data_IF_390305449332
#
_entry.id   IF_390305449332
#
_cell.length_a   1.000
_cell.length_b   1.000
_cell.length_c   1.000
_cell.angle_alpha   90.00
_cell.angle_beta   90.00
_cell.angle_gamma   90.00
#
_symmetry.space_group_name_H-M   'P 1'
#
loop_
_entity.id
_entity.type
_entity.pdbx_description
1 polymer ?
#
# COMPACT_ATOMS: atom_id res chain seq x y z
N UNK A 1 -29.45 -16.01 8.51
CA UNK A 1 -30.26 -15.92 7.22
C UNK A 1 -29.14 -15.31 6.27
N UNK A 2 -29.18 -16.08 5.07
CA UNK A 2 -27.85 -16.53 3.93
C UNK A 2 -28.68 -15.40 2.78
N UNK A 3 -28.46 -14.18 2.56
CA UNK A 3 -28.69 -13.60 1.14
C UNK A 3 -27.75 -13.64 0.23
N UNK A 4 -28.31 -14.55 -0.74
CA UNK A 4 -27.59 -15.21 -1.79
C UNK A 4 -27.50 -14.47 -3.26
N UNK A 5 -28.10 -13.44 -3.18
CA UNK A 5 -27.92 -12.51 -4.51
C UNK A 5 -28.93 -11.72 -4.03
N UNK A 6 -28.27 -10.12 -4.37
CA UNK A 6 -29.11 -8.82 -4.40
C UNK A 6 -29.31 -8.13 -5.59
N UNK A 7 -30.39 -8.08 -6.13
CA UNK A 7 -30.81 -7.69 -7.42
C UNK A 7 -30.81 -5.52 -7.23
N UNK A 8 -30.09 -5.20 -8.01
CA UNK A 8 -30.42 -3.81 -8.15
C UNK A 8 -30.83 -3.73 -9.32
N UNK A 9 -31.91 -2.88 -9.57
CA UNK A 9 -32.81 -2.02 -10.64
C UNK A 9 -32.34 -0.56 -10.59
N UNK A 10 -31.64 -0.16 -11.42
CA UNK A 10 -31.39 1.42 -11.70
C UNK A 10 -32.24 2.15 -12.56
N UNK A 11 -32.80 3.52 -11.86
CA UNK A 11 -33.03 4.10 -13.60
C UNK A 11 -32.97 5.50 -13.09
N UNK A 12 -32.96 6.26 -14.44
CA UNK A 12 -32.40 7.82 -14.41
C UNK A 12 -31.22 8.17 -14.23
N UNK A 13 -30.74 9.00 -13.08
CA UNK A 13 -29.92 9.27 -12.65
C UNK A 13 -29.36 8.34 -11.65
N UNK A 14 -30.22 7.05 -11.23
CA UNK A 14 -28.94 6.42 -10.10
C UNK A 14 -27.66 6.10 -10.39
N UNK A 15 -26.59 6.34 -9.84
CA UNK A 15 -25.43 5.84 -9.60
C UNK A 15 -24.66 4.65 -9.08
N UNK A 16 -24.21 4.05 -9.34
CA UNK A 16 -23.45 2.92 -8.72
C UNK A 16 -21.59 3.51 -8.64
N UNK A 17 -21.26 3.71 -7.50
CA UNK A 17 -19.90 3.74 -7.39
C UNK A 17 -19.07 2.91 -6.93
N UNK A 18 -18.13 2.71 -7.16
CA UNK A 18 -17.09 2.07 -6.82
C UNK A 18 -16.01 2.51 -5.65
N UNK A 19 -15.77 2.69 -4.59
CA UNK A 19 -14.59 3.03 -3.72
C UNK A 19 -13.76 2.09 -2.35
N UNK A 20 -12.65 2.65 -3.24
CA UNK A 20 -11.58 1.65 -2.18
C UNK A 20 -10.78 2.47 -1.44
N UNK A 21 -10.75 1.83 0.01
CA UNK A 21 -10.00 2.52 1.23
C UNK A 21 -8.82 2.44 0.47
N UNK A 22 -7.56 3.02 0.76
CA UNK A 22 -6.70 2.77 0.69
C UNK A 22 -5.42 2.55 1.65
N UNK A 23 -6.52 3.25 3.36
CA UNK A 23 -5.99 2.83 4.31
C UNK A 23 -6.53 1.63 5.52
N UNK A 24 -7.46 1.09 4.53
CA UNK A 24 -7.82 -0.01 5.66
C UNK A 24 -8.47 -0.60 4.05
N UNK A 25 -8.33 -2.34 4.83
CA UNK A 25 -8.59 -3.32 3.88
C UNK A 25 -10.06 -3.56 3.69
N UNK A 26 -10.63 -2.60 2.98
CA UNK A 26 -11.98 -2.43 2.89
C UNK A 26 -12.29 -1.24 1.95
N UNK A 27 -13.28 -1.62 1.13
CA UNK A 27 -13.80 -0.94 -0.34
C UNK A 27 -15.63 -0.89 0.10
N UNK A 28 -16.19 0.12 -0.76
CA UNK A 28 -17.61 0.43 -0.52
C UNK A 28 -18.16 0.26 -2.04
N UNK A 29 -19.09 -0.26 -2.26
CA UNK A 29 -20.26 0.11 -3.36
C UNK A 29 -20.75 1.31 -3.10
N UNK A 30 -21.51 2.15 -3.07
CA UNK A 30 -22.17 3.28 -3.17
C UNK A 30 -23.19 2.97 -3.99
N UNK A 31 -24.28 3.07 -3.57
CA UNK A 31 -25.42 3.14 -4.31
C UNK A 31 -26.07 4.34 -4.26
N UNK A 32 -26.28 5.23 -4.85
CA UNK A 32 -27.23 6.21 -5.15
C UNK A 32 -28.55 6.36 -5.67
N UNK A 33 -29.90 6.68 -4.84
CA UNK A 33 -30.81 6.75 -5.92
C UNK A 33 -32.11 7.57 -5.57
N UNK A 34 -32.40 8.56 -6.25
CA UNK A 34 -32.95 9.33 -6.06
C UNK A 34 -32.83 10.20 -4.41
N UNK A 35 -31.31 10.52 -4.73
CA UNK A 35 -30.64 10.88 -3.42
C UNK A 35 -30.70 10.18 -1.89
N UNK A 36 -30.89 9.25 -2.07
CA UNK A 36 -30.94 7.93 -1.13
C UNK A 36 -29.81 7.08 -1.35
N UNK A 37 -28.49 7.25 -0.04
CA UNK A 37 -27.88 6.52 -0.28
C UNK A 37 -27.30 5.42 0.43
N UNK A 38 -26.57 4.51 -0.15
CA UNK A 38 -26.91 2.87 0.42
C UNK A 38 -24.96 2.39 0.09
N UNK A 39 -24.44 2.54 1.57
CA UNK A 39 -23.46 1.69 1.34
C UNK A 39 -22.89 0.08 1.67
N UNK A 40 -22.35 -0.06 0.70
CA UNK A 40 -21.71 -1.77 1.25
C UNK A 40 -21.05 -1.57 1.10
N UNK A 41 -20.39 -2.03 2.34
CA UNK A 41 -19.11 -2.30 2.73
C UNK A 41 -18.67 -3.57 2.24
N UNK A 42 -17.35 -3.90 2.06
CA UNK A 42 -16.54 -5.27 1.42
C UNK A 42 -15.64 -5.29 2.61
N UNK A 43 -15.28 -6.74 2.56
CA UNK A 43 -14.62 -7.18 3.58
C UNK A 43 -12.95 -7.34 2.06
N UNK A 44 -12.07 -7.37 2.70
CA UNK A 44 -10.77 -7.56 1.69
C UNK A 44 -11.53 -9.19 0.76
N UNK A 45 -11.55 -9.84 1.35
CA UNK A 45 -11.39 -11.31 0.84
C UNK A 45 -12.60 -10.86 -0.67
N UNK A 46 -13.73 -10.28 -0.91
CA UNK A 46 -14.54 -9.61 -1.67
C UNK A 46 -13.91 -8.85 -2.32
N UNK A 47 -12.61 -7.56 -2.30
CA UNK A 47 -12.13 -7.20 -2.79
C UNK A 47 -11.55 -7.60 -3.69
N UNK A 48 -10.36 -8.90 -3.30
CA UNK A 48 -9.88 -9.52 -4.27
C UNK A 48 -10.13 -10.32 -4.88
N UNK A 49 -11.50 -11.41 -5.07
CA UNK A 49 -12.22 -11.66 -5.81
C UNK A 49 -12.87 -10.58 -6.94
N UNK A 50 -13.34 -9.53 -6.74
CA UNK A 50 -13.64 -8.41 -7.73
C UNK A 50 -12.46 -8.28 -8.55
N UNK A 51 -11.04 -7.73 -8.08
CA UNK A 51 -10.09 -8.02 -8.80
C UNK A 51 -9.39 -8.82 -9.98
N UNK A 52 -9.87 -10.13 -9.49
CA UNK A 52 -9.56 -11.43 -10.38
C UNK A 52 -11.10 -11.08 -11.37
N UNK A 53 -12.01 -10.54 -11.31
CA UNK A 53 -12.89 -10.92 -12.42
C UNK A 53 -13.52 -9.34 -12.81
N UNK A 54 -13.49 -8.51 -12.56
CA UNK A 54 -13.18 -7.10 -13.07
C UNK A 54 -12.07 -5.74 -13.21
N UNK A 55 -11.00 -6.07 -13.60
CA UNK A 55 -9.52 -5.82 -14.26
C UNK A 55 -9.52 -4.16 -14.42
N UNK A 56 -10.36 -4.23 -15.68
CA UNK A 56 -10.65 -3.06 -16.19
C UNK A 56 -11.21 -1.95 -15.56
N UNK A 57 -12.20 -2.16 -14.51
CA UNK A 57 -13.14 -0.92 -13.73
C UNK A 57 -12.07 -0.80 -12.32
N UNK A 58 -11.16 -2.12 -11.95
CA UNK A 58 -10.71 -2.01 -10.62
C UNK A 58 -8.84 -1.20 -11.05
N UNK A 59 -8.74 -1.15 -12.37
CA UNK A 59 -6.96 -0.53 -12.93
C UNK A 59 -6.50 0.31 -11.83
N UNK A 60 -7.43 1.57 -10.95
CA UNK A 60 -6.85 2.20 -9.70
C UNK A 60 -6.87 1.48 -8.63
N UNK A 61 -7.07 0.25 -8.21
CA UNK A 61 -7.28 -0.99 -7.13
C UNK A 61 -6.02 -1.36 -7.68
N UNK A 62 -5.20 -1.99 -8.78
CA UNK A 62 -4.50 -2.65 -9.10
C UNK A 62 -3.26 -1.64 -9.08
N UNK A 63 -3.05 -0.43 -8.84
CA UNK A 63 -1.87 0.28 -8.78
C UNK A 63 -2.21 0.14 -7.18
N UNK A 64 -3.23 0.08 -6.09
CA UNK A 64 -2.91 -0.45 -5.01
C UNK A 64 -2.44 -1.37 -4.21
N UNK A 65 -2.96 -2.66 -5.36
CA UNK A 65 -1.87 -3.84 -4.92
C UNK A 65 -0.60 -3.71 -5.31
N UNK A 66 0.44 -2.91 -6.80
CA UNK A 66 1.23 -2.86 -7.08
C UNK A 66 2.31 -1.63 -5.80
N UNK A 67 1.59 -0.95 -5.01
CA UNK A 67 2.38 -0.12 -4.02
C UNK A 67 2.36 -1.37 -2.82
N UNK A 68 1.57 -1.86 -2.76
CA UNK A 68 1.48 -3.13 -1.44
C UNK A 68 2.62 -3.86 -1.76
N UNK A 69 3.00 -4.37 -3.22
CA UNK A 69 4.06 -5.10 -3.74
C UNK A 69 5.18 -4.42 -3.46
N UNK A 70 5.63 -3.05 -3.46
CA UNK A 70 6.62 -2.66 -3.58
C UNK A 70 6.88 -2.07 -2.44
N UNK A 71 6.23 -1.67 -1.41
CA UNK A 71 6.59 -1.77 -0.38
C UNK A 71 6.92 -3.55 0.14
N UNK A 72 6.45 -4.22 0.32
CA UNK A 72 7.02 -5.86 1.29
C UNK A 72 8.13 -5.99 0.31
N UNK A 73 8.42 -5.31 -1.04
CA UNK A 73 9.71 -5.90 -1.62
C UNK A 73 10.91 -4.79 -1.04
N UNK A 74 10.49 -3.40 -0.49
CA UNK A 74 11.62 -2.79 0.56
C UNK A 74 11.68 -3.14 1.61
N UNK A 75 10.85 -3.45 2.05
CA UNK A 75 10.93 -4.44 3.20
C UNK A 75 11.70 -5.45 3.48
N UNK A 76 11.65 -5.97 2.30
CA UNK A 76 12.51 -7.85 2.51
C UNK A 76 13.99 -7.09 1.64
N UNK A 77 14.28 -6.11 1.35
CA UNK A 77 15.53 -5.42 0.69
C UNK A 77 16.24 -4.93 1.70
N UNK A 78 15.85 -4.34 2.86
CA UNK A 78 15.81 -4.01 4.21
C UNK A 78 16.40 -4.65 5.01
N UNK A 79 15.72 -6.16 5.09
CA UNK A 79 15.97 -7.17 6.02
C UNK A 79 17.32 -7.99 5.55
N UNK A 80 17.08 -7.81 4.27
CA UNK A 80 18.47 -8.64 3.40
C UNK A 80 19.62 -8.14 3.46
N UNK A 81 19.60 -6.24 3.03
CA UNK A 81 20.64 -5.61 3.73
C UNK A 81 21.15 -5.62 4.96
N UNK A 82 20.58 -5.73 6.36
CA UNK A 82 20.45 -6.04 7.24
C UNK A 82 21.52 -7.05 7.88
N UNK A 83 21.14 -8.30 6.88
CA UNK A 83 21.77 -9.59 7.58
C UNK A 83 23.26 -9.41 6.56
N UNK A 84 23.73 -8.93 5.41
CA UNK A 84 24.36 -8.84 4.61
C UNK A 84 25.69 -8.15 5.13
N UNK A 85 24.79 -6.73 5.80
CA UNK A 85 25.86 -6.06 7.09
C UNK A 85 26.29 -6.84 8.35
N UNK A 86 25.90 -7.78 8.66
CA UNK A 86 26.01 -8.42 9.61
C UNK A 86 27.07 -9.32 9.71
N UNK A 87 26.76 -9.95 8.64
CA UNK A 87 27.73 -10.89 7.91
C UNK A 87 28.89 -10.04 7.77
N UNK A 88 29.14 -8.96 6.64
CA UNK A 88 30.25 -8.19 6.74
C UNK A 88 31.06 -8.03 7.67
N UNK A 89 30.73 -6.85 8.80
CA UNK A 89 31.35 -6.93 10.02
C UNK A 89 31.85 -8.48 10.60
N UNK A 90 31.06 -9.55 10.65
CA UNK A 90 31.78 -10.74 11.51
C UNK A 90 32.52 -10.79 10.42
N UNK A 91 32.50 -10.83 9.24
CA UNK A 91 34.23 -11.49 8.64
C UNK A 91 35.28 -10.27 8.82
N UNK A 92 34.61 -8.79 8.77
CA UNK A 92 35.91 -8.13 8.70
C UNK A 92 36.68 -7.88 10.39
N UNK A 93 35.62 -8.79 11.53
CA UNK A 93 36.58 -8.81 12.55
C UNK A 93 37.29 -10.29 11.98
N UNK A 94 37.08 -11.05 11.52
CA UNK A 94 37.97 -12.51 11.15
C UNK A 94 39.02 -11.86 10.63
N UNK A 95 38.97 -11.09 9.78
CA UNK A 95 39.91 -10.28 8.20
C UNK A 95 40.74 -10.12 9.33
N UNK A 96 40.33 -8.94 10.25
CA UNK A 96 41.67 -8.66 11.45
C UNK A 96 42.18 -9.48 12.22
N UNK A 97 41.65 -10.24 13.00
CA UNK A 97 42.10 -10.92 13.71
C UNK A 97 43.05 -12.54 12.84
N UNK A 98 42.95 -11.80 11.68
CA UNK A 98 44.13 -12.91 10.63
C UNK A 98 45.63 -11.27 9.93
N UNK A 99 45.15 -10.64 10.52
CA UNK A 99 46.20 -9.47 10.11
C UNK A 99 45.77 -8.73 8.66
N UNK A 100 44.82 -9.33 8.25
CA UNK A 100 44.30 -8.97 6.62
C UNK A 100 43.10 -6.96 7.06
N UNK A 101 44.20 -6.57 7.51
CA UNK A 101 43.55 -5.17 8.04
C UNK A 101 42.63 -4.65 6.37
N UNK A 102 43.09 -4.58 5.34
CA UNK A 102 42.89 -3.82 4.00
C UNK A 102 40.97 -4.65 3.84
N UNK A 103 41.24 -5.51 4.09
CA UNK A 103 39.95 -6.17 3.33
C UNK A 103 39.14 -6.17 5.01
N UNK A 104 39.48 -6.01 6.35
CA UNK A 104 38.59 -5.61 7.19
C UNK A 104 38.01 -4.17 6.93
N UNK A 105 38.77 -3.61 6.53
CA UNK A 105 38.38 -1.76 6.10
C UNK A 105 37.56 -1.86 5.22
N UNK A 106 37.80 -2.55 3.79
CA UNK A 106 36.88 -2.74 2.82
C UNK A 106 35.65 -3.11 2.94
N UNK A 107 35.29 -4.65 4.14
CA UNK A 107 34.34 -4.94 4.49
C UNK A 107 33.51 -3.67 5.43
N UNK A 108 34.10 -3.35 6.35
CA UNK A 108 33.26 -1.98 7.44
C UNK A 108 32.67 -0.76 6.31
N UNK A 109 33.80 -0.36 5.31
CA UNK A 109 32.99 0.61 4.26
C UNK A 109 31.93 -0.19 3.58
N UNK A 110 31.93 -1.12 3.48
CA UNK A 110 30.55 -1.63 2.28
C UNK A 110 29.83 -1.97 3.28
N UNK A 111 29.83 -2.60 4.64
CA UNK A 111 28.77 -2.60 5.66
C UNK A 111 28.14 -1.30 6.23
N UNK A 112 28.90 -0.30 6.34
CA UNK A 112 28.41 1.42 6.51
C UNK A 112 27.76 1.82 4.98
N UNK A 113 27.94 1.57 3.79
CA UNK A 113 27.50 2.31 2.71
C UNK A 113 26.39 1.77 2.58
N UNK A 114 26.27 -0.19 2.73
CA UNK A 114 25.08 -0.85 2.75
C UNK A 114 24.02 -0.53 3.90
N UNK A 115 24.38 0.39 5.16
CA UNK A 115 23.17 0.33 6.18
C UNK A 115 22.88 2.09 5.64
N UNK A 116 23.51 2.81 5.36
CA UNK A 116 23.13 4.37 4.66
C UNK A 116 22.27 3.87 3.65
N UNK A 117 22.28 3.05 2.49
CA UNK A 117 21.13 2.92 1.71
C UNK A 117 19.43 2.01 2.39
N UNK A 118 19.86 1.25 3.35
CA UNK A 118 18.74 0.71 4.12
C UNK A 118 18.31 1.83 4.36
N UNK A 119 18.90 2.73 5.43
CA UNK A 119 18.32 3.72 5.90
C UNK A 119 17.36 4.73 4.96
N UNK A 120 17.81 5.05 3.70
CA UNK A 120 17.57 5.84 3.05
C UNK A 120 16.42 5.14 2.12
N UNK A 121 16.10 4.20 2.29
CA UNK A 121 14.97 3.37 1.70
C UNK A 121 13.91 3.41 2.54
N UNK A 122 13.76 3.02 3.81
CA UNK A 122 13.19 2.97 5.05
C UNK A 122 12.80 4.28 5.02
N UNK A 123 13.47 5.27 4.79
CA UNK A 123 12.75 6.69 5.01
C UNK A 123 12.16 6.88 3.72
N UNK A 124 12.23 7.00 2.67
CA UNK A 124 11.22 7.01 1.36
C UNK A 124 9.79 6.15 1.99
N UNK A 125 10.09 4.82 1.88
CA UNK A 125 8.75 4.30 2.32
C UNK A 125 7.87 4.62 3.02
N UNK A 126 8.74 5.13 4.48
CA UNK A 126 7.54 6.02 5.40
C UNK A 126 7.49 7.15 4.62
N UNK A 127 7.69 8.09 3.85
CA UNK A 127 7.18 9.70 3.25
C UNK A 127 6.27 8.99 2.49
N UNK A 128 6.80 7.79 1.56
CA UNK A 128 5.99 7.38 0.69
C UNK A 128 4.26 6.94 1.15
N UNK A 129 4.30 6.43 2.37
CA UNK A 129 2.77 5.79 3.16
C UNK A 129 2.40 6.90 3.74
N UNK A 130 3.03 8.01 4.39
CA UNK A 130 2.38 9.28 5.11
C UNK A 130 1.91 10.03 3.76
N UNK A 131 2.51 10.44 2.69
CA UNK A 131 2.14 11.04 1.34
C UNK A 131 1.03 10.48 0.95
N UNK A 132 0.65 9.06 0.84
CA UNK A 132 -0.77 8.25 0.61
C UNK A 132 -1.72 8.41 1.46
N UNK A 133 -1.66 8.16 2.58
CA UNK A 133 -2.59 8.91 3.72
C UNK A 133 -2.79 10.26 3.94
N UNK A 134 -2.44 10.82 3.46
CA UNK A 134 -2.46 12.07 3.25
C UNK A 134 -3.24 12.58 1.84
N UNK A 135 -3.00 12.19 1.17
CA UNK A 135 -4.03 12.49 -0.20
C UNK A 135 -5.45 11.50 -0.09
N UNK A 136 -5.13 9.92 0.26
CA UNK A 136 -6.73 9.67 1.14
C UNK A 136 -7.85 10.63 1.82
N UNK A 137 -7.43 11.10 2.77
CA UNK A 137 -7.71 12.06 3.76
C UNK A 137 -8.31 13.35 2.78
N UNK A 138 -7.90 13.89 2.00
CA UNK A 138 -7.98 14.34 0.79
C UNK A 138 -9.28 14.07 -0.23
N UNK A 139 -9.22 12.74 -0.88
CA UNK A 139 -10.16 12.36 -1.47
C UNK A 139 -11.19 12.29 -0.98
N UNK A 140 -11.36 11.55 0.58
CA UNK A 140 -12.56 11.55 1.52
C UNK A 140 -13.06 12.74 1.46
N UNK A 141 -12.30 13.60 2.57
CA UNK A 141 -12.86 15.31 2.02
C UNK A 141 -13.59 15.64 0.90
N UNK A 142 -13.23 15.33 -0.13
CA UNK A 142 -13.06 16.16 -1.72
C UNK A 142 -14.99 15.42 -1.71
N UNK A 143 -15.12 14.14 -1.70
CA UNK A 143 -16.15 12.97 -1.68
C UNK A 143 -17.12 13.56 -0.68
N UNK A 144 -16.98 14.13 0.50
CA UNK A 144 -17.97 14.53 1.46
C UNK A 144 -18.54 15.67 0.67
N UNK A 145 -17.21 16.89 0.76
CA UNK A 145 -17.64 18.27 0.16
C UNK A 145 -18.70 18.15 -1.49
N UNK A 146 -18.73 17.35 -2.16
CA UNK A 146 -19.51 16.91 -3.24
C UNK A 146 -20.44 16.53 -2.52
N UNK A 147 -21.28 15.90 -2.05
CA UNK A 147 -22.40 15.00 -1.28
C UNK A 147 -22.53 16.28 -0.85
N UNK A 148 -22.32 17.28 0.02
CA UNK A 148 -22.72 18.50 0.61
C UNK A 148 -23.04 19.43 -1.06
N UNK A 149 -22.61 19.69 -1.28
CA UNK A 149 -22.98 20.77 -2.86
C UNK A 149 -24.33 20.00 -3.38
N UNK A 150 -24.41 18.84 -3.62
CA UNK A 150 -25.32 18.28 -4.49
C UNK A 150 -26.89 18.03 -3.67
N UNK A 151 -26.82 18.46 -1.96
CA UNK A 151 -27.91 18.56 -1.57
C UNK A 151 -28.57 19.79 -1.46
N UNK A 152 -27.72 20.67 -2.34
CA UNK A 152 -27.65 22.35 -1.86
C UNK A 152 -28.78 23.11 -3.12
#
# INVERSE_FOLDING_TARGET
MSIRSLGIEMEGQDTIEFHASRSEPTAWIVLDVDGSQCEIQLAQSHVETLRDQLPGVLADLARVGDEDDARQRADDAVLRATDAVTRALEKARLAENTGAHEVATSLRTAAAETTETADAVDRAVRTFVEATLSADRAADRLAHATVLAGQS
#
